data_IF_380372889306
#
_entry.id   IF_380372889306
#
_cell.length_a   1.000
_cell.length_b   1.000
_cell.length_c   1.000
_cell.angle_alpha   90.00
_cell.angle_beta   90.00
_cell.angle_gamma   90.00
#
_symmetry.space_group_name_H-M   'P 1'
#
loop_
_entity.id
_entity.type
_entity.pdbx_description
1 polymer ?
#
# COMPACT_ATOMS: atom_id res chain seq x y z
N UNK A 1 72.40 -51.10 -50.39
CA UNK A 1 72.11 -51.47 -49.01
C UNK A 1 72.39 -50.46 -48.07
N UNK A 2 71.42 -49.87 -46.93
CA UNK A 2 71.53 -48.96 -46.28
C UNK A 2 70.78 -47.79 -45.97
N UNK A 3 69.29 -48.14 -46.35
CA UNK A 3 68.33 -46.80 -45.92
C UNK A 3 68.23 -46.40 -44.08
N UNK A 4 68.96 -45.73 -43.92
CA UNK A 4 69.27 -45.34 -42.42
C UNK A 4 67.41 -44.59 -42.19
N UNK A 5 66.90 -45.50 -41.43
CA UNK A 5 65.80 -45.27 -40.63
C UNK A 5 66.11 -44.22 -39.09
N UNK A 6 65.66 -42.96 -39.23
CA UNK A 6 65.95 -42.24 -38.21
C UNK A 6 64.54 -42.16 -37.60
N UNK A 7 64.76 -42.60 -36.36
CA UNK A 7 63.82 -43.14 -35.12
C UNK A 7 63.22 -41.69 -34.36
N UNK A 8 63.72 -40.77 -34.36
CA UNK A 8 64.09 -39.87 -33.61
C UNK A 8 62.78 -38.75 -33.65
N UNK A 9 62.57 -38.59 -34.71
CA UNK A 9 61.35 -37.71 -35.09
C UNK A 9 60.00 -37.54 -34.53
N UNK A 10 59.68 -38.90 -34.34
CA UNK A 10 57.89 -38.90 -34.24
C UNK A 10 57.45 -39.51 -32.94
N UNK A 11 58.66 -38.87 -32.04
CA UNK A 11 59.08 -38.84 -30.34
C UNK A 11 58.48 -37.63 -29.64
N UNK A 12 59.16 -36.51 -30.49
CA UNK A 12 59.04 -35.31 -30.53
C UNK A 12 57.66 -34.57 -30.79
N UNK A 13 57.05 -35.00 -31.51
CA UNK A 13 56.05 -34.64 -31.70
C UNK A 13 54.80 -34.79 -30.99
N UNK A 14 54.87 -36.24 -30.73
CA UNK A 14 53.91 -36.62 -29.74
C UNK A 14 53.26 -35.93 -28.40
N UNK A 15 55.10 -35.73 -27.84
CA UNK A 15 54.84 -34.69 -26.60
C UNK A 15 54.52 -33.66 -26.81
N UNK A 16 55.15 -32.35 -27.61
CA UNK A 16 54.81 -31.38 -28.19
C UNK A 16 52.96 -31.34 -28.32
N UNK A 17 52.57 -31.83 -28.84
CA UNK A 17 50.92 -32.21 -29.07
C UNK A 17 50.20 -32.36 -27.61
N UNK A 18 50.94 -33.33 -26.86
CA UNK A 18 50.32 -33.66 -25.62
C UNK A 18 50.54 -32.45 -24.64
N UNK A 19 52.00 -31.78 -24.83
CA UNK A 19 52.06 -30.43 -24.21
C UNK A 19 51.09 -29.05 -24.03
N UNK A 20 50.92 -29.03 -25.58
CA UNK A 20 49.93 -28.07 -26.18
C UNK A 20 48.29 -28.72 -25.99
N UNK A 21 48.14 -29.55 -25.90
CA UNK A 21 46.62 -30.30 -25.50
C UNK A 21 46.45 -29.74 -23.86
N UNK A 22 47.40 -30.14 -23.30
CA UNK A 22 47.45 -29.55 -21.75
C UNK A 22 47.57 -28.53 -21.09
N UNK A 23 48.17 -27.76 -21.55
CA UNK A 23 47.87 -26.03 -21.62
C UNK A 23 46.44 -25.87 -22.08
N UNK A 24 46.15 -25.97 -23.60
CA UNK A 24 44.68 -25.21 -24.03
C UNK A 24 43.63 -25.38 -23.14
N UNK A 25 43.28 -26.55 -22.31
CA UNK A 25 42.48 -26.82 -21.46
C UNK A 25 42.42 -26.17 -19.92
N UNK A 26 43.80 -25.79 -19.94
CA UNK A 26 43.78 -24.67 -19.22
C UNK A 26 43.00 -23.69 -19.61
N UNK A 27 43.47 -22.91 -20.44
CA UNK A 27 43.24 -21.59 -21.21
C UNK A 27 42.19 -21.84 -21.56
N UNK A 28 41.22 -22.66 -21.87
CA UNK A 28 39.62 -22.67 -22.15
C UNK A 28 39.55 -22.68 -20.58
N UNK A 29 39.48 -23.50 -20.14
CA UNK A 29 38.88 -22.91 -18.66
C UNK A 29 38.76 -21.63 -17.80
N UNK A 30 40.17 -20.73 -18.19
CA UNK A 30 40.19 -19.96 -17.84
C UNK A 30 39.40 -19.21 -18.19
N UNK A 31 39.15 -18.99 -19.77
CA UNK A 31 38.35 -18.13 -20.41
C UNK A 31 36.49 -18.34 -20.29
N UNK A 32 36.57 -19.75 -19.55
CA UNK A 32 35.13 -19.93 -19.55
C UNK A 32 34.81 -19.31 -18.13
N UNK A 33 35.65 -19.62 -17.43
CA UNK A 33 35.42 -19.18 -15.74
C UNK A 33 35.27 -17.19 -15.83
N UNK A 34 36.32 -16.57 -16.63
CA UNK A 34 36.24 -15.26 -16.91
C UNK A 34 34.50 -15.02 -17.89
N UNK A 35 34.20 -15.55 -18.46
CA UNK A 35 33.09 -15.15 -18.91
C UNK A 35 31.76 -15.51 -18.00
N UNK A 36 31.85 -16.54 -17.17
CA UNK A 36 31.15 -16.81 -16.00
C UNK A 36 31.26 -15.85 -14.85
N UNK A 37 32.42 -14.88 -14.63
CA UNK A 37 32.57 -13.91 -13.67
C UNK A 37 31.49 -12.52 -14.74
N UNK A 38 32.07 -12.14 -16.15
CA UNK A 38 31.29 -11.35 -16.56
C UNK A 38 29.84 -11.00 -16.56
N UNK A 39 29.24 -12.53 -16.61
CA UNK A 39 27.71 -13.23 -16.79
C UNK A 39 26.91 -12.75 -15.30
N UNK A 40 27.84 -12.94 -14.62
CA UNK A 40 27.80 -13.41 -12.82
C UNK A 40 27.78 -11.49 -12.67
N UNK A 41 28.34 -10.72 -12.66
CA UNK A 41 28.97 -9.33 -12.89
C UNK A 41 27.50 -8.53 -13.60
N UNK A 42 26.87 -8.65 -14.52
CA UNK A 42 25.77 -8.28 -15.41
C UNK A 42 24.78 -8.51 -14.66
N UNK A 43 24.76 -9.70 -14.25
CA UNK A 43 23.15 -10.38 -13.78
C UNK A 43 23.10 -9.93 -12.09
N UNK A 44 24.11 -9.48 -11.21
CA UNK A 44 23.91 -8.87 -10.35
C UNK A 44 23.60 -7.55 -10.47
N UNK A 45 24.16 -6.97 -11.23
CA UNK A 45 23.41 -5.45 -12.05
C UNK A 45 22.15 -4.87 -11.73
N UNK A 46 21.67 -6.25 -13.11
CA UNK A 46 20.42 -5.97 -13.40
C UNK A 46 19.42 -6.69 -12.61
N UNK A 47 19.53 -7.64 -11.54
CA UNK A 47 19.05 -8.27 -10.08
C UNK A 47 18.68 -6.31 -9.40
N UNK A 48 20.15 -5.92 -9.12
CA UNK A 48 19.91 -4.44 -8.60
C UNK A 48 18.92 -3.57 -8.59
N UNK A 49 18.95 -3.17 -10.29
CA UNK A 49 18.12 -2.17 -10.96
C UNK A 49 16.84 -2.86 -10.86
N UNK A 50 15.63 -4.05 -11.29
CA UNK A 50 14.64 -4.83 -10.66
C UNK A 50 14.53 -4.90 -9.19
N UNK A 51 15.08 -4.92 -8.39
CA UNK A 51 15.05 -4.25 -7.33
C UNK A 51 14.46 -3.23 -6.41
N UNK A 52 15.35 -2.31 -7.41
CA UNK A 52 15.08 -0.67 -6.90
C UNK A 52 13.79 -0.81 -7.75
N UNK A 53 13.37 -1.03 -9.02
CA UNK A 53 12.13 -0.42 -9.97
C UNK A 53 11.13 -1.19 -8.69
N UNK A 54 11.04 -2.35 -8.46
CA UNK A 54 10.41 -2.94 -7.61
C UNK A 54 10.06 -1.97 -6.11
N UNK A 55 11.16 -1.67 -5.43
CA UNK A 55 10.42 -1.00 -4.25
C UNK A 55 9.86 0.84 -4.31
N UNK A 56 10.49 1.12 -5.75
CA UNK A 56 10.02 2.19 -6.19
C UNK A 56 8.11 1.83 -6.76
N UNK A 57 7.98 1.32 -6.94
CA UNK A 57 6.60 0.33 -7.35
C UNK A 57 5.57 0.40 -6.28
N UNK A 58 6.54 -0.28 -4.97
CA UNK A 58 5.83 -0.65 -3.95
C UNK A 58 5.22 0.48 -3.01
N UNK A 59 6.27 1.43 -3.19
CA UNK A 59 6.40 2.90 -2.45
C UNK A 59 4.61 3.52 -3.31
N UNK A 60 5.04 3.30 -4.54
CA UNK A 60 3.83 4.12 -5.30
C UNK A 60 2.45 3.37 -4.87
N UNK A 61 2.39 1.91 -4.90
CA UNK A 61 1.01 1.49 -4.71
C UNK A 61 0.85 1.11 -3.28
N UNK A 62 1.64 1.88 -2.09
CA UNK A 62 1.19 2.43 -0.91
C UNK A 62 0.80 3.34 -1.31
N UNK A 63 1.41 4.50 -1.77
CA UNK A 63 0.69 5.95 -1.84
C UNK A 63 -0.79 5.89 -2.47
N UNK A 64 -1.27 4.80 -3.15
CA UNK A 64 -2.23 4.78 -3.88
C UNK A 64 -3.20 3.91 -2.57
N UNK A 65 -2.73 2.95 -2.18
CA UNK A 65 -3.27 2.76 -0.96
C UNK A 65 -3.81 3.60 0.32
N UNK A 66 -3.07 4.46 0.35
CA UNK A 66 -3.02 5.60 1.24
C UNK A 66 -4.15 6.48 0.86
N UNK A 67 -4.30 7.23 -0.06
CA UNK A 67 -5.26 7.88 -0.97
C UNK A 67 -6.25 7.05 -0.78
N UNK A 68 -6.75 6.25 -1.14
CA UNK A 68 -7.91 5.48 -0.70
C UNK A 68 -7.92 4.94 0.42
N UNK A 69 -7.46 5.10 1.49
CA UNK A 69 -8.11 4.38 2.72
C UNK A 69 -8.48 5.95 3.59
N UNK A 70 -7.74 7.10 2.60
CA UNK A 70 -8.02 8.59 3.24
C UNK A 70 -9.41 8.81 2.66
N UNK A 71 -9.66 8.53 1.57
CA UNK A 71 -10.89 8.38 0.51
C UNK A 71 -12.17 7.75 1.29
N UNK A 72 -12.02 6.43 1.57
CA UNK A 72 -12.40 5.38 2.37
C UNK A 72 -13.06 6.03 3.47
N UNK A 73 -12.34 6.71 4.72
CA UNK A 73 -12.88 7.89 5.80
C UNK A 73 -13.61 8.56 5.57
N UNK A 74 -13.27 9.68 4.59
CA UNK A 74 -14.29 10.65 3.65
C UNK A 74 -15.54 10.11 3.38
N UNK A 75 -15.84 9.02 3.05
CA UNK A 75 -17.36 8.15 2.49
C UNK A 75 -17.93 7.71 3.78
N UNK A 76 -17.07 7.34 4.98
CA UNK A 76 -17.76 7.01 5.94
C UNK A 76 -18.67 8.60 7.16
N UNK A 77 -17.84 9.63 6.62
CA UNK A 77 -18.04 10.24 7.36
C UNK A 77 -19.21 11.43 6.93
N UNK A 78 -19.05 11.33 5.45
CA UNK A 78 -20.60 11.96 4.61
C UNK A 78 -21.71 10.85 4.55
N UNK A 79 -21.54 9.28 4.69
CA UNK A 79 -22.33 8.42 5.07
C UNK A 79 -23.14 9.04 7.10
N UNK A 80 -22.16 8.86 7.59
CA UNK A 80 -22.61 9.78 8.93
C UNK A 80 -23.74 10.90 8.88
N UNK A 81 -23.35 12.40 8.04
CA UNK A 81 -23.59 12.84 7.87
C UNK A 81 -25.33 13.11 6.84
N UNK A 82 -25.27 12.10 6.35
CA UNK A 82 -26.85 11.71 5.55
C UNK A 82 -27.41 10.69 6.64
N UNK A 83 -26.88 10.01 7.66
CA UNK A 83 -27.61 9.65 8.36
C UNK A 83 -28.15 10.92 9.77
N UNK A 84 -27.18 11.15 9.86
CA UNK A 84 -27.80 12.20 11.12
C UNK A 84 -28.58 13.40 10.37
N UNK A 85 -28.89 13.81 9.21
CA UNK A 85 -30.07 14.58 8.16
C UNK A 85 -30.61 13.76 8.03
N UNK A 86 -30.87 12.69 8.21
CA UNK A 86 -32.47 11.56 7.81
C UNK A 86 -32.68 11.42 9.22
N UNK A 87 -31.89 11.32 10.18
CA UNK A 87 -32.50 11.75 11.84
C UNK A 87 -33.10 13.40 11.74
N UNK A 88 -32.83 13.57 11.74
CA UNK A 88 -33.56 14.78 11.97
C UNK A 88 -34.70 14.99 10.91
N UNK A 89 -35.11 14.88 10.03
CA UNK A 89 -35.93 14.62 9.54
C UNK A 89 -37.12 13.79 10.30
N UNK A 90 -36.50 12.89 10.29
CA UNK A 90 -37.53 12.10 10.98
C UNK A 90 -38.24 12.81 12.41
N UNK A 91 -37.77 13.39 12.86
CA UNK A 91 -38.03 14.05 13.92
C UNK A 91 -38.44 15.43 14.13
N UNK A 92 -38.44 16.23 12.89
CA UNK A 92 -38.95 17.13 12.04
C UNK A 92 -40.66 16.59 11.48
N UNK A 93 -40.64 15.48 11.17
CA UNK A 93 -42.16 15.48 10.34
C UNK A 93 -42.82 14.14 11.33
N UNK A 94 -41.78 14.19 12.98
CA UNK A 94 -42.64 13.12 14.13
C UNK A 94 -43.46 14.57 14.29
N UNK A 95 -43.15 15.88 14.69
CA UNK A 95 -43.45 16.95 15.37
C UNK A 95 -44.57 17.49 14.52
N UNK A 96 -44.24 17.69 13.04
CA UNK A 96 -45.14 18.40 12.39
C UNK A 96 -47.00 17.40 12.50
N UNK A 97 -46.53 15.87 12.30
CA UNK A 97 -47.66 14.97 12.62
C UNK A 97 -48.50 15.04 14.01
N UNK A 98 -47.27 15.04 15.29
CA UNK A 98 -48.12 15.36 16.59
C UNK A 98 -48.82 16.71 16.73
N UNK A 99 -48.52 17.52 16.22
CA UNK A 99 -49.24 18.82 16.38
C UNK A 99 -49.18 19.84 14.80
N UNK A 100 -50.92 19.88 14.60
CA UNK A 100 -51.29 20.76 13.56
C UNK A 100 -51.60 21.97 14.45
N UNK A 101 -50.66 22.86 15.31
CA UNK A 101 -51.00 24.05 15.82
C UNK A 101 -50.20 25.31 15.98
N UNK A 102 -51.09 26.06 15.38
CA UNK A 102 -50.50 27.61 15.03
C UNK A 102 -49.67 28.05 16.41
N UNK A 103 -48.86 28.66 15.82
CA UNK A 103 -47.71 29.48 16.40
C UNK A 103 -47.16 28.89 17.70
N UNK A 104 -45.63 28.16 17.69
CA UNK A 104 -44.79 28.75 18.44
C UNK A 104 -43.47 27.85 18.05
N UNK A 105 -42.57 28.36 17.76
CA UNK A 105 -41.09 27.24 17.17
C UNK A 105 -40.35 27.20 18.31
N UNK A 106 -40.89 26.11 19.26
CA UNK A 106 -40.10 25.24 20.15
C UNK A 106 -39.78 24.21 19.91
N UNK A 107 -38.73 23.83 19.21
CA UNK A 107 -38.43 22.64 18.71
C UNK A 107 -37.47 22.38 19.66
N UNK A 108 -37.49 21.41 20.53
CA UNK A 108 -36.82 21.01 21.78
C UNK A 108 -35.03 20.58 21.24
N UNK A 109 -34.48 21.77 20.70
CA UNK A 109 -33.42 21.60 20.44
C UNK A 109 -32.45 20.99 21.26
N UNK A 110 -32.56 21.05 22.07
CA UNK A 110 -32.03 19.47 23.53
C UNK A 110 -32.44 17.97 22.68
N UNK A 111 -32.97 17.61 22.24
CA UNK A 111 -33.55 16.68 21.35
C UNK A 111 -32.05 16.37 20.25
N UNK A 112 -31.95 17.34 19.63
CA UNK A 112 -30.95 17.19 18.26
C UNK A 112 -29.59 17.38 18.64
N UNK A 113 -29.07 17.88 19.95
CA UNK A 113 -27.79 18.70 20.34
C UNK A 113 -27.41 17.21 20.00
N UNK A 114 -27.20 16.32 20.20
CA UNK A 114 -26.45 15.10 20.43
C UNK A 114 -26.12 14.97 18.99
N UNK A 115 -26.87 14.94 18.04
CA UNK A 115 -26.68 14.73 16.52
C UNK A 115 -25.90 15.25 16.25
N UNK A 116 -25.43 16.64 16.55
CA UNK A 116 -24.74 17.87 16.29
C UNK A 116 -23.19 17.60 17.06
N UNK A 117 -23.24 16.98 18.15
CA UNK A 117 -22.30 16.30 19.04
C UNK A 117 -21.53 15.32 17.79
N UNK A 118 -22.54 14.34 17.38
CA UNK A 118 -22.19 13.42 17.09
C UNK A 118 -21.46 13.73 15.42
N UNK A 119 -22.08 14.55 14.65
CA UNK A 119 -20.65 15.04 13.48
C UNK A 119 -20.05 15.75 14.04
N UNK A 120 -19.90 16.43 15.02
CA UNK A 120 -18.48 17.41 15.20
C UNK A 120 -17.49 16.19 15.82
N UNK A 121 -17.94 14.87 16.60
CA UNK A 121 -16.40 14.09 16.89
C UNK A 121 -16.02 13.21 15.29
N UNK A 122 -17.54 12.97 14.75
CA UNK A 122 -17.21 12.84 13.30
C UNK A 122 -15.87 13.70 12.30
N UNK A 123 -16.32 14.66 12.25
CA UNK A 123 -15.04 15.74 11.32
C UNK A 123 -14.05 15.68 12.54
N UNK A 124 -13.83 15.63 13.91
CA UNK A 124 -12.99 15.97 14.44
C UNK A 124 -12.05 14.79 14.67
N UNK A 125 -12.26 13.61 14.61
CA UNK A 125 -11.68 12.31 14.31
C UNK A 125 -10.84 12.26 12.70
N UNK A 126 -11.55 12.79 11.64
CA UNK A 126 -10.82 13.38 10.52
C UNK A 126 -9.72 14.30 10.16
N UNK A 127 -9.99 15.55 11.01
CA UNK A 127 -9.19 16.29 11.21
C UNK A 127 -8.10 16.00 11.74
N UNK A 128 -8.11 15.22 12.95
CA UNK A 128 -6.65 14.49 13.54
C UNK A 128 -6.10 13.47 12.53
N UNK A 129 -6.96 12.82 11.82
CA UNK A 129 -6.42 12.10 10.53
C UNK A 129 -5.40 13.19 9.69
N UNK A 130 -5.84 13.87 9.39
CA UNK A 130 -5.18 15.03 8.54
C UNK A 130 -4.03 15.63 8.87
N UNK A 131 -4.06 15.86 10.57
CA UNK A 131 -3.04 16.58 10.90
C UNK A 131 -2.11 15.51 11.18
N UNK A 132 -2.47 14.12 11.12
CA UNK A 132 -1.30 13.35 10.85
C UNK A 132 -0.97 13.05 9.65
N UNK A 133 -0.99 13.26 8.63
CA UNK A 133 -0.75 13.09 7.02
C UNK A 133 0.81 13.07 6.85
N UNK A 134 1.16 11.72 6.26
CA UNK A 134 2.55 11.76 6.24
C UNK A 134 2.97 12.74 5.34
N UNK A 135 4.57 13.01 5.11
CA UNK A 135 4.62 13.94 4.26
C UNK A 135 4.88 12.87 2.91
N UNK A 136 5.28 13.68 1.68
CA UNK A 136 5.63 13.33 0.57
C UNK A 136 7.15 12.30 0.64
N UNK A 137 7.74 12.50 1.46
CA UNK A 137 9.06 12.09 1.95
C UNK A 137 8.92 10.99 3.24
N UNK A 138 7.84 10.53 3.91
CA UNK A 138 7.87 9.65 4.77
C UNK A 138 7.98 8.15 4.13
N UNK A 139 8.58 7.86 5.03
CA UNK A 139 9.11 6.28 5.58
C UNK A 139 7.77 5.26 4.75
N UNK A 140 8.16 4.33 4.20
CA UNK A 140 6.96 3.03 4.16
C UNK A 140 6.48 2.43 4.78
N UNK A 141 7.03 2.36 5.98
CA UNK A 141 6.37 2.45 7.38
C UNK A 141 5.43 3.26 8.10
N UNK A 142 5.85 4.60 7.96
CA UNK A 142 4.81 5.72 8.26
C UNK A 142 3.77 5.90 7.68
N UNK A 143 3.89 5.28 5.94
CA UNK A 143 2.56 5.69 5.37
C UNK A 143 1.95 4.18 5.62
N UNK A 144 2.33 3.41 5.97
CA UNK A 144 1.69 1.73 6.56
C UNK A 144 1.17 2.15 8.07
N UNK A 145 1.47 2.69 9.24
CA UNK A 145 0.89 3.36 10.10
C UNK A 145 0.14 4.27 9.97
N UNK A 146 -0.18 5.11 9.01
CA UNK A 146 -1.02 5.73 8.73
C UNK A 146 -2.40 5.48 8.03
N UNK A 147 -2.23 4.50 6.98
CA UNK A 147 -2.80 3.71 6.43
C UNK A 147 -4.21 2.89 7.90
N UNK A 148 -3.13 2.12 8.57
CA UNK A 148 -4.06 1.59 9.77
C UNK A 148 -4.87 2.75 10.70
N UNK A 149 -4.07 3.59 10.71
CA UNK A 149 -4.61 4.93 11.26
C UNK A 149 -5.92 5.14 10.45
N UNK A 150 -5.92 5.71 9.32
CA UNK A 150 -7.25 5.70 8.86
C UNK A 150 -8.33 4.85 8.46
N UNK A 151 -7.99 3.53 8.46
CA UNK A 151 -9.23 2.62 8.70
C UNK A 151 -9.42 2.80 10.19
N UNK A 152 -8.88 2.88 11.68
CA UNK A 152 -9.41 2.82 12.51
C UNK A 152 -10.40 4.05 12.71
N UNK A 153 -9.92 5.14 11.86
CA UNK A 153 -10.69 6.41 12.45
C UNK A 153 -12.20 5.93 11.17
N UNK A 154 -11.95 5.35 10.30
CA UNK A 154 -13.27 4.62 9.31
C UNK A 154 -13.90 3.94 9.90
N UNK A 155 -13.72 3.38 10.96
CA UNK A 155 -14.55 2.23 11.95
C UNK A 155 -15.01 2.89 12.50
N UNK A 156 -14.44 3.82 13.62
CA UNK A 156 -14.74 4.44 14.70
C UNK A 156 -16.00 5.59 13.74
N UNK A 157 -15.85 6.30 12.95
CA UNK A 157 -16.89 7.46 12.33
C UNK A 157 -18.33 6.41 12.21
N UNK A 158 -17.49 4.75 11.71
CA UNK A 158 -19.30 3.92 11.47
C UNK A 158 -19.80 4.13 12.41
N UNK A 159 -18.89 3.87 13.73
CA UNK A 159 -19.89 3.42 14.62
C UNK A 159 -20.77 4.70 15.55
N UNK A 160 -20.24 5.90 15.50
CA UNK A 160 -20.88 6.80 15.61
C UNK A 160 -22.61 7.29 15.20
N UNK A 161 -22.34 5.85 13.73
CA UNK A 161 -23.79 5.95 13.26
C UNK A 161 -25.05 5.13 14.10
N UNK A 162 -24.40 4.27 14.66
CA UNK A 162 -24.85 3.22 15.56
C UNK A 162 -25.27 3.79 16.96
N UNK A 163 -24.75 5.30 17.42
CA UNK A 163 -25.18 5.85 18.32
C UNK A 163 -26.15 6.71 18.31
N UNK A 164 -26.92 6.75 17.13
CA UNK A 164 -27.78 8.03 16.59
C UNK A 164 -29.42 7.21 17.34
N UNK A 165 -29.83 7.92 18.01
CA UNK A 165 -31.10 8.11 18.42
C UNK A 165 -32.28 7.46 17.84
N UNK A 166 -33.00 6.79 17.29
CA UNK A 166 -34.22 6.61 16.72
C UNK A 166 -35.00 7.44 17.41
N UNK A 167 -35.87 8.34 16.57
CA UNK A 167 -37.27 9.00 17.98
C UNK A 167 -37.92 7.59 18.18
N UNK A 168 -37.94 7.65 19.35
CA UNK A 168 -39.14 6.88 20.08
C UNK A 168 -40.22 6.84 19.85
N UNK A 169 -40.65 5.33 18.68
CA UNK A 169 -42.04 5.43 18.47
C UNK A 169 -42.87 5.27 19.97
N UNK A 170 -43.53 6.40 19.83
CA UNK A 170 -44.85 7.24 20.84
C UNK A 170 -45.95 5.79 20.07
N UNK A 171 -45.80 4.71 20.00
CA UNK A 171 -46.95 3.97 19.97
C UNK A 171 -47.33 2.98 21.45
N UNK A 172 -47.58 3.26 22.21
CA UNK A 172 -47.93 2.69 23.43
C UNK A 172 -49.38 3.29 23.66
#
# INVERSE_FOLDING_TARGET
MGSIFDPGASVNLETTLNLAAQHAFEIISLLIAAAALVYAALAFKAAKHAVQATKDSDLTALRVKMQDSISGAERSLIRLQEACQATRLQWENKNDRAFPVLGTGFFDRSETDHIQELEHAGFKLLQELAATAPKATSSTTEIEAFIGRARTASVQIERLKFRLECPKSAWR
#
